data_IF_207623767136
#
_entry.id   IF_207623767136
#
_cell.length_a   1.000
_cell.length_b   1.000
_cell.length_c   1.000
_cell.angle_alpha   90.00
_cell.angle_beta   90.00
_cell.angle_gamma   90.00
#
_symmetry.space_group_name_H-M   'P 1'
#
loop_
_entity.id
_entity.type
_entity.pdbx_description
1 polymer ?
#
# COMPACT_ATOMS: atom_id res chain seq x y z
N UNK A 1 2.31 10.75 8.80
CA UNK A 1 2.37 11.81 9.21
C UNK A 1 1.32 12.15 10.66
N UNK A 2 2.07 12.75 11.84
CA UNK A 2 1.33 13.73 12.42
C UNK A 2 0.00 14.44 12.38
N UNK A 3 -0.50 14.38 12.85
CA UNK A 3 -1.95 15.54 12.79
C UNK A 3 -2.30 16.41 13.72
N UNK A 4 -2.30 17.53 13.90
CA UNK A 4 -3.19 18.14 15.37
C UNK A 4 -4.99 18.11 15.19
N UNK A 5 -5.00 17.95 16.13
CA UNK A 5 -6.33 17.67 16.86
C UNK A 5 -6.66 18.12 17.61
N UNK A 6 -8.26 18.58 18.12
CA UNK A 6 -8.55 19.57 19.80
C UNK A 6 -8.14 17.70 21.20
N UNK A 7 -7.87 16.96 20.64
CA UNK A 7 -8.32 15.91 21.57
C UNK A 7 -6.47 15.35 21.75
N UNK A 8 -5.37 16.12 20.89
CA UNK A 8 -4.20 15.67 21.12
C UNK A 8 -3.93 14.83 19.87
N UNK A 9 -2.39 14.51 19.53
CA UNK A 9 -2.19 14.41 18.29
C UNK A 9 -2.56 13.14 17.68
N UNK A 10 -2.85 13.32 16.46
CA UNK A 10 -3.60 11.80 15.68
C UNK A 10 -2.32 11.27 14.55
N UNK A 11 -1.72 10.18 14.84
CA UNK A 11 -1.31 9.62 13.66
C UNK A 11 -1.87 9.16 12.40
N UNK A 12 -1.56 9.74 11.29
CA UNK A 12 -2.11 9.39 9.85
C UNK A 12 -1.11 8.03 9.30
N UNK A 13 -2.02 7.27 8.42
CA UNK A 13 -1.00 6.38 7.69
C UNK A 13 -1.21 6.54 6.27
N UNK A 14 -0.75 6.25 5.18
CA UNK A 14 -1.09 5.92 3.69
C UNK A 14 -2.23 5.33 3.48
N UNK A 15 -2.70 5.89 2.81
CA UNK A 15 -4.16 5.21 2.00
C UNK A 15 -4.14 5.77 0.53
N UNK A 16 -4.02 4.89 -0.56
CA UNK A 16 -3.39 5.28 -1.89
C UNK A 16 -4.91 5.23 -2.60
N UNK A 17 -5.32 6.45 -3.23
CA UNK A 17 -6.52 5.98 -4.37
C UNK A 17 -6.05 5.47 -5.71
N UNK A 18 -4.67 5.69 -6.01
CA UNK A 18 -3.67 4.87 -7.35
C UNK A 18 -3.78 3.56 -7.15
N UNK A 19 -3.44 2.83 -5.64
CA UNK A 19 -3.24 1.62 -5.79
C UNK A 19 -4.85 0.84 -5.24
N UNK A 20 -5.83 0.90 -5.53
CA UNK A 20 -6.86 0.99 -5.39
C UNK A 20 -7.78 0.03 -6.22
N UNK A 21 -8.06 -1.16 -5.89
CA UNK A 21 -9.15 -1.77 -7.09
C UNK A 21 -10.58 -1.17 -7.99
N UNK A 22 -10.76 -0.28 -6.96
CA UNK A 22 -12.13 0.16 -7.14
C UNK A 22 -11.99 1.59 -7.54
N UNK A 23 -10.55 2.12 -7.73
CA UNK A 23 -10.04 3.04 -8.43
C UNK A 23 -10.51 2.36 -9.84
N UNK A 24 -8.86 1.96 -9.47
CA UNK A 24 -8.34 0.95 -11.56
C UNK A 24 -9.60 0.48 -11.64
N UNK A 25 -10.60 -0.09 -11.50
CA UNK A 25 -11.70 -0.79 -12.05
C UNK A 25 -12.80 -1.01 -11.94
N UNK A 26 -13.39 -0.15 -10.92
CA UNK A 26 -14.98 0.59 -10.85
C UNK A 26 -15.05 1.98 -11.32
N UNK A 27 -14.28 2.72 -11.12
CA UNK A 27 -14.01 3.74 -11.80
C UNK A 27 -13.09 4.33 -12.83
N UNK A 28 -12.43 3.96 -12.90
CA UNK A 28 -11.40 4.03 -14.19
C UNK A 28 -11.49 3.22 -15.05
N UNK A 29 -11.92 1.97 -14.58
CA UNK A 29 -12.49 0.71 -15.64
C UNK A 29 -11.50 0.42 -17.01
N UNK A 30 -10.06 0.23 -16.23
CA UNK A 30 -8.71 -0.51 -17.16
C UNK A 30 -9.16 -2.01 -17.00
N UNK A 31 -8.14 -2.52 -17.67
CA UNK A 31 -8.32 -4.01 -18.12
C UNK A 31 -7.63 -4.81 -17.01
N UNK A 32 -7.46 -5.89 -16.60
CA UNK A 32 -7.04 -6.89 -15.40
C UNK A 32 -5.66 -7.00 -15.98
N UNK A 33 -4.74 -6.57 -14.70
CA UNK A 33 -3.64 -6.49 -15.11
C UNK A 33 -2.79 -5.15 -14.95
N UNK A 34 -3.70 -3.75 -14.72
CA UNK A 34 -3.70 -2.61 -14.52
C UNK A 34 -3.09 -2.32 -13.50
N UNK A 35 -3.68 -3.29 -12.29
CA UNK A 35 -3.56 -2.85 -10.80
C UNK A 35 -1.90 -3.72 -10.65
N UNK A 36 -1.61 -4.95 -11.30
CA UNK A 36 -0.09 -5.63 -10.76
C UNK A 36 0.84 -4.69 -11.59
N UNK A 37 0.34 -4.02 -12.64
CA UNK A 37 1.66 -3.01 -13.27
C UNK A 37 2.02 -1.62 -12.54
N UNK A 38 0.46 -1.32 -11.85
CA UNK A 38 1.03 -0.11 -10.74
C UNK A 38 1.83 -0.66 -9.86
N UNK A 39 1.50 -1.60 -8.96
CA UNK A 39 2.18 -2.12 -8.36
C UNK A 39 3.34 -2.34 -8.02
N UNK A 40 3.84 -3.18 -9.16
CA UNK A 40 5.43 -3.39 -9.49
C UNK A 40 6.24 -1.79 -9.92
N UNK A 41 5.35 -1.35 -10.67
CA UNK A 41 6.50 0.16 -10.80
C UNK A 41 6.50 0.80 -9.29
N UNK A 42 5.30 1.38 -8.96
CA UNK A 42 5.58 1.75 -7.33
C UNK A 42 6.59 1.09 -6.46
N UNK A 43 6.42 -0.65 -6.52
CA UNK A 43 7.49 -0.78 -5.31
C UNK A 43 9.00 -0.84 -6.18
N UNK A 44 8.87 -1.14 -7.55
CA UNK A 44 10.46 -0.53 -7.91
C UNK A 44 11.01 0.73 -7.27
N UNK A 45 10.02 1.92 -7.47
CA UNK A 45 10.33 3.42 -7.11
C UNK A 45 10.71 3.55 -6.00
N UNK A 46 10.05 2.47 -5.22
CA UNK A 46 10.09 2.31 -3.51
C UNK A 46 11.42 1.95 -2.73
N UNK A 47 11.53 0.94 -4.09
CA UNK A 47 12.82 -0.08 -3.40
C UNK A 47 13.94 1.08 -3.83
N UNK A 48 13.83 1.79 -4.23
CA UNK A 48 15.04 3.05 -4.95
C UNK A 48 15.24 3.88 -3.82
N UNK A 49 13.98 4.56 -3.25
CA UNK A 49 13.74 5.27 -2.53
C UNK A 49 14.23 4.91 -0.73
N UNK A 50 13.91 3.63 -1.07
CA UNK A 50 14.08 3.17 0.64
C UNK A 50 15.28 3.21 1.24
N UNK A 51 16.60 3.60 0.67
CA UNK A 51 18.02 3.51 0.90
C UNK A 51 18.14 4.81 1.82
N UNK A 52 17.25 5.85 1.34
CA UNK A 52 17.12 6.97 2.09
C UNK A 52 16.20 7.71 2.73
N UNK A 53 14.76 6.52 2.87
CA UNK A 53 13.44 6.84 3.52
C UNK A 53 12.62 5.83 3.58
N UNK A 54 12.18 5.33 4.74
CA UNK A 54 10.97 4.22 4.45
C UNK A 54 10.13 4.31 3.72
N UNK A 55 9.29 3.55 2.98
CA UNK A 55 7.70 3.94 2.22
C UNK A 55 6.85 3.29 3.06
N UNK A 56 5.55 3.77 3.16
CA UNK A 56 4.66 2.62 3.75
C UNK A 56 3.76 2.38 1.92
N UNK A 57 3.49 1.33 1.75
CA UNK A 57 2.65 1.12 0.16
C UNK A 57 1.53 -0.12 0.81
N UNK A 58 0.55 0.58 0.59
CA UNK A 58 -0.78 0.45 0.80
C UNK A 58 -1.64 0.20 -0.31
N UNK A 59 -2.11 -1.12 -0.79
CA UNK A 59 -3.04 -1.72 -1.45
C UNK A 59 -4.58 -2.06 -1.05
N UNK A 60 -5.04 -0.77 -1.42
CA UNK A 60 -6.77 -1.39 -1.07
C UNK A 60 -7.75 -2.16 -2.17
N UNK A 61 -8.56 -3.54 -1.39
CA UNK A 61 -8.98 -4.90 -2.26
C UNK A 61 -9.90 -4.45 -2.12
N UNK A 62 -10.73 -5.21 -2.96
CA UNK A 62 -12.60 -5.52 -2.46
C UNK A 62 -12.66 -6.29 -2.90
N UNK A 63 -12.79 -7.61 -2.10
CA UNK A 63 -13.30 -9.12 -2.59
C UNK A 63 -14.38 -8.44 -3.92
N UNK A 64 -15.11 -8.15 -4.29
CA UNK A 64 -16.15 -8.51 -5.13
C UNK A 64 -15.29 -7.89 -6.42
N UNK A 65 -14.10 -7.34 -6.59
CA UNK A 65 -13.93 -6.73 -7.39
C UNK A 65 -12.13 -7.48 -7.66
N UNK A 66 -11.26 -8.02 -6.55
CA UNK A 66 -9.96 -8.86 -6.67
C UNK A 66 -10.41 -10.40 -6.84
N UNK A 67 -11.40 -11.09 -5.72
CA UNK A 67 -11.65 -11.93 -5.41
C UNK A 67 -12.57 -12.44 -6.75
N UNK A 68 -12.96 -12.01 -7.80
CA UNK A 68 -13.23 -12.80 -8.86
C UNK A 68 -12.78 -13.67 -10.13
N UNK A 69 -13.17 -14.84 -9.94
CA UNK A 69 -12.07 -15.72 -10.97
C UNK A 69 -11.28 -14.99 -11.94
N UNK A 70 -11.41 -14.16 -12.83
CA UNK A 70 -10.48 -13.48 -13.69
C UNK A 70 -9.69 -12.40 -13.28
N UNK A 71 -9.63 -11.91 -12.10
CA UNK A 71 -8.79 -11.48 -11.16
C UNK A 71 -7.90 -11.39 -9.77
N UNK A 72 -8.33 -12.97 -9.74
CA UNK A 72 -7.81 -13.34 -8.82
C UNK A 72 -6.38 -13.88 -8.61
N UNK A 73 -6.06 -14.27 -9.85
CA UNK A 73 -4.61 -14.52 -10.80
C UNK A 73 -3.69 -13.65 -10.15
N UNK A 74 -4.28 -12.27 -10.88
CA UNK A 74 -3.59 -11.09 -10.94
C UNK A 74 -3.15 -10.61 -9.32
N UNK A 75 -4.43 -10.98 -8.42
CA UNK A 75 -4.06 -10.79 -6.88
C UNK A 75 -2.61 -11.60 -6.49
N UNK A 76 -2.84 -12.58 -6.54
CA UNK A 76 -1.94 -13.74 -6.71
C UNK A 76 -0.61 -13.02 -6.65
N UNK A 77 -0.26 -12.79 -8.47
CA UNK A 77 1.18 -12.32 -8.99
C UNK A 77 1.25 -11.11 -7.80
N UNK A 78 0.81 -10.10 -7.47
CA UNK A 78 0.88 -9.19 -6.63
C UNK A 78 1.49 -9.37 -5.45
N UNK A 79 0.70 -9.85 -4.78
CA UNK A 79 1.51 -10.76 -3.75
C UNK A 79 2.68 -11.43 -3.40
N UNK A 80 2.93 -12.21 -4.83
CA UNK A 80 3.94 -12.69 -4.80
C UNK A 80 5.37 -11.95 -5.26
N UNK A 81 5.02 -10.62 -5.88
CA UNK A 81 6.11 -9.71 -6.68
C UNK A 81 6.63 -9.22 -5.44
N UNK A 82 5.14 -8.37 -4.12
CA UNK A 82 5.28 -8.25 -2.67
C UNK A 82 6.63 -9.14 -1.96
N UNK A 83 6.18 -9.98 -1.91
CA UNK A 83 7.01 -11.44 -0.90
C UNK A 83 8.36 -11.55 -1.41
N UNK A 84 8.59 -11.86 -2.88
CA UNK A 84 9.82 -11.74 -3.21
C UNK A 84 11.08 -10.74 -2.84
N UNK A 85 10.75 -9.15 -2.94
CA UNK A 85 11.24 -8.28 -2.50
C UNK A 85 12.19 -8.38 -1.36
N UNK A 86 13.39 -8.18 -1.38
CA UNK A 86 14.53 -8.27 -0.29
C UNK A 86 14.09 -7.31 0.52
N UNK A 87 13.47 -6.20 0.33
CA UNK A 87 13.11 -4.91 0.72
C UNK A 87 11.52 -4.52 1.88
N UNK A 88 10.36 -5.34 0.92
CA UNK A 88 9.58 -5.23 1.84
C UNK A 88 9.33 -6.59 2.67
N UNK A 89 8.83 -5.69 4.04
CA UNK A 89 8.37 -6.29 4.93
C UNK A 89 6.49 -5.83 5.31
N UNK A 90 5.82 -7.48 5.76
CA UNK A 90 4.27 -7.13 5.66
C UNK A 90 3.80 -6.86 7.82
N UNK A 91 3.40 -5.70 7.70
CA UNK A 91 3.48 -5.40 9.60
C UNK A 91 1.51 -4.87 9.34
N UNK A 92 0.88 -4.72 10.56
CA UNK A 92 0.23 -4.42 10.84
C UNK A 92 0.13 -3.09 10.63
N UNK A 93 -1.01 -2.01 10.27
CA UNK A 93 -1.13 -0.69 10.92
C UNK A 93 -0.74 -0.68 12.10
N UNK A 94 -1.03 -0.93 13.33
CA UNK A 94 -1.09 -0.50 14.36
C UNK A 94 0.99 -0.85 14.31
N UNK A 95 1.56 -1.84 14.24
CA UNK A 95 2.99 -2.18 14.17
C UNK A 95 3.69 -1.25 13.15
N UNK A 96 3.77 -0.24 12.23
CA UNK A 96 3.59 0.86 11.34
C UNK A 96 3.58 1.82 12.22
N UNK A 97 2.24 2.40 13.15
CA UNK A 97 2.26 2.98 13.41
C UNK A 97 3.33 3.25 14.99
N UNK A 98 3.25 2.05 15.79
CA UNK A 98 4.12 2.30 16.50
C UNK A 98 5.69 2.14 16.51
N UNK A 99 5.80 1.47 14.97
CA UNK A 99 7.56 2.06 14.82
C UNK A 99 7.86 3.50 14.27
N UNK A 100 7.05 4.17 13.55
CA UNK A 100 6.81 5.30 13.18
C UNK A 100 6.92 6.74 14.41
N UNK A 101 5.77 6.28 15.75
CA UNK A 101 6.27 6.45 16.93
C UNK A 101 7.44 6.68 17.65
N UNK A 102 8.18 5.46 17.48
CA UNK A 102 9.37 5.32 18.16
C UNK A 102 10.01 6.60 17.07
N UNK A 103 10.10 6.70 15.58
CA UNK A 103 11.01 7.63 15.38
C UNK A 103 11.09 8.89 15.16
N UNK A 104 9.62 8.93 15.32
CA UNK A 104 9.86 10.81 15.32
C UNK A 104 8.02 11.00 15.78
N UNK A 105 8.37 11.07 17.66
CA UNK A 105 7.28 11.45 18.69
C UNK A 105 6.35 12.51 17.85
N UNK A 106 5.14 12.23 18.78
CA UNK A 106 4.37 13.52 18.69
C UNK A 106 4.97 14.66 19.75
N UNK A 107 5.45 15.68 18.73
CA UNK A 107 5.47 17.36 19.60
C UNK A 107 3.79 18.04 19.91
#
# INVERSE_FOLDING_TARGET
NWMRTDHGPLLSLPYNLELNDSIVYAIEKHATGQFLDRTERTLALFETESAKRPRVLALGLHPHLMGVPHRFGEFERMLDCLIASPKTVFLTPAQIADWFEAQVPAN
#
